data_IF_650208216581
#
_entry.id   IF_650208216581
#
_cell.length_a   1.000
_cell.length_b   1.000
_cell.length_c   1.000
_cell.angle_alpha   90.00
_cell.angle_beta   90.00
_cell.angle_gamma   90.00
#
_symmetry.space_group_name_H-M   'P 1'
#
loop_
_entity.id
_entity.type
_entity.pdbx_description
1 polymer ?
#
# COMPACT_ATOMS: atom_id res chain seq x y z
N UNK A 1 5.38 22.46 20.59
CA UNK A 1 5.06 22.13 21.54
C UNK A 1 5.46 20.63 21.87
N UNK A 2 6.23 20.18 22.44
CA UNK A 2 6.44 19.13 22.45
C UNK A 2 5.49 18.17 23.35
N UNK A 3 4.54 17.94 22.79
CA UNK A 3 3.34 16.35 23.44
C UNK A 3 4.39 15.61 24.40
N UNK A 4 3.82 15.70 25.45
CA UNK A 4 4.09 14.88 26.38
C UNK A 4 3.80 13.90 26.28
N UNK A 5 3.78 12.50 25.62
CA UNK A 5 3.00 11.09 25.09
C UNK A 5 3.71 10.45 26.63
N UNK A 6 2.60 10.05 27.06
CA UNK A 6 2.86 8.96 27.96
C UNK A 6 3.22 7.35 27.65
N UNK A 7 4.23 7.16 27.00
CA UNK A 7 4.03 5.41 26.80
C UNK A 7 3.68 4.59 27.20
N UNK A 8 3.20 4.66 28.60
CA UNK A 8 2.02 3.78 29.15
C UNK A 8 0.77 4.12 29.51
N UNK A 9 0.24 4.89 28.40
CA UNK A 9 -1.18 5.25 28.40
C UNK A 9 -1.93 4.17 27.33
N UNK A 10 -2.80 3.37 28.85
CA UNK A 10 -3.78 2.38 28.16
C UNK A 10 -5.11 2.54 28.09
N UNK A 11 -5.71 1.44 27.37
CA UNK A 11 -7.47 1.68 27.34
C UNK A 11 -7.72 0.35 27.81
N UNK A 12 -8.90 -0.08 28.70
CA UNK A 12 -8.78 -1.35 28.98
C UNK A 12 -10.75 -1.61 29.05
N UNK A 13 -11.53 -2.38 28.36
CA UNK A 13 -12.49 -2.76 29.52
C UNK A 13 -13.19 -4.13 30.41
N UNK A 14 -14.03 -3.48 30.99
CA UNK A 14 -14.33 -4.74 32.43
C UNK A 14 -15.07 -5.73 31.61
N UNK A 15 -15.52 -5.84 30.85
CA UNK A 15 -16.32 -7.00 29.88
C UNK A 15 -16.28 -6.88 28.74
N UNK A 16 -15.53 -7.83 28.39
CA UNK A 16 -15.40 -7.83 26.51
C UNK A 16 -14.74 -7.15 25.09
N UNK A 17 -14.87 -6.96 24.33
CA UNK A 17 -13.80 -6.32 23.54
C UNK A 17 -13.92 -4.79 23.88
N UNK A 18 -12.63 -3.90 23.02
CA UNK A 18 -12.48 -2.43 22.88
C UNK A 18 -13.48 -2.14 22.04
N UNK A 19 -14.34 -2.92 21.10
CA UNK A 19 -15.33 -2.60 19.93
C UNK A 19 -16.17 -1.50 20.33
N UNK A 20 -16.90 -0.41 20.08
CA UNK A 20 -17.95 0.23 20.06
C UNK A 20 -19.21 -0.84 19.82
N UNK A 21 -19.98 -0.61 20.86
CA UNK A 21 -21.85 -1.53 19.95
C UNK A 21 -22.21 -0.15 18.94
N UNK A 22 -22.27 0.74 18.82
CA UNK A 22 -22.53 1.82 18.15
C UNK A 22 -21.44 1.48 16.80
N UNK A 23 -22.04 1.07 15.64
CA UNK A 23 -21.66 1.18 14.25
C UNK A 23 -21.13 2.45 13.72
N UNK A 24 -21.71 3.74 14.03
CA UNK A 24 -21.16 4.40 13.50
C UNK A 24 -20.00 5.31 14.29
N UNK A 25 -19.93 4.78 15.93
CA UNK A 25 -18.69 4.92 16.35
C UNK A 25 -17.35 4.31 15.82
N UNK A 26 -18.02 2.62 15.97
CA UNK A 26 -16.84 1.86 15.53
C UNK A 26 -16.38 2.44 13.55
N UNK A 27 -16.85 2.66 13.03
CA UNK A 27 -16.57 3.56 11.73
C UNK A 27 -16.10 4.28 12.10
N UNK A 28 -16.02 5.49 12.64
CA UNK A 28 -15.57 6.57 12.57
C UNK A 28 -13.90 6.13 13.53
N UNK A 29 -14.04 5.40 14.54
CA UNK A 29 -12.68 4.68 14.64
C UNK A 29 -11.88 4.03 13.92
N UNK A 30 -12.23 3.60 13.22
CA UNK A 30 -11.45 2.82 12.16
C UNK A 30 -11.11 3.80 11.05
N UNK A 31 -12.17 4.92 10.63
CA UNK A 31 -11.67 5.67 9.86
C UNK A 31 -10.21 6.27 10.45
N UNK A 32 -10.63 6.67 11.52
CA UNK A 32 -9.62 7.48 12.77
C UNK A 32 -7.74 6.48 12.62
N UNK A 33 -8.17 5.51 12.55
CA UNK A 33 -6.75 4.30 12.50
C UNK A 33 -6.20 4.54 10.73
N UNK A 34 -7.36 4.60 10.24
CA UNK A 34 -6.61 4.60 8.81
C UNK A 34 -5.67 5.80 8.33
N UNK A 35 -6.80 6.91 8.85
CA UNK A 35 -5.73 7.99 8.96
C UNK A 35 -4.69 8.54 9.97
N UNK A 36 -4.17 8.00 10.82
CA UNK A 36 -3.19 7.80 11.70
C UNK A 36 -1.94 7.25 10.85
N UNK A 37 -2.50 6.10 10.10
CA UNK A 37 -1.32 5.07 9.53
C UNK A 37 -1.04 6.20 8.62
N UNK A 38 -1.88 6.53 7.58
CA UNK A 38 -1.93 6.84 6.28
C UNK A 38 -0.98 8.60 6.37
N UNK A 39 -1.33 9.39 8.06
CA UNK A 39 -0.38 10.30 8.57
C UNK A 39 1.04 9.76 8.63
N UNK A 40 1.66 8.34 8.64
CA UNK A 40 2.89 8.67 8.81
C UNK A 40 4.06 8.63 7.92
N UNK A 41 4.64 9.17 8.38
CA UNK A 41 5.74 9.75 6.92
C UNK A 41 6.82 8.27 6.26
N UNK A 42 7.56 8.09 7.63
CA UNK A 42 8.23 6.63 7.52
C UNK A 42 7.52 5.30 6.56
N UNK A 43 6.41 5.36 6.67
CA UNK A 43 5.24 4.23 5.97
C UNK A 43 4.78 4.93 4.68
N UNK A 44 4.66 6.12 4.72
CA UNK A 44 4.37 6.97 3.36
C UNK A 44 5.43 6.78 2.37
N UNK A 45 6.49 6.68 3.23
CA UNK A 45 8.20 6.69 1.99
C UNK A 45 8.42 5.82 1.08
N UNK A 46 8.23 4.41 2.60
CA UNK A 46 8.21 2.63 2.24
C UNK A 46 7.48 2.62 1.17
N UNK A 47 6.32 3.21 0.98
CA UNK A 47 5.45 3.11 0.04
C UNK A 47 5.68 3.98 -1.65
N UNK A 48 5.94 5.18 -1.16
CA UNK A 48 6.57 5.66 -2.48
C UNK A 48 7.89 4.95 -2.72
N UNK A 49 8.51 4.41 -1.96
CA UNK A 49 9.83 3.91 -3.26
C UNK A 49 9.95 2.32 -3.28
N UNK A 50 8.24 2.20 -2.56
CA UNK A 50 8.33 0.74 -3.36
C UNK A 50 8.84 -0.33 -2.60
N UNK A 51 9.20 -0.23 -1.31
CA UNK A 51 10.30 -1.51 -0.40
C UNK A 51 9.19 -2.19 -0.19
N UNK A 52 8.09 -2.27 -0.14
CA UNK A 52 7.36 -3.80 0.54
C UNK A 52 6.81 -3.99 -1.20
N UNK A 53 7.92 -3.42 -2.02
CA UNK A 53 7.08 -4.40 -3.51
C UNK A 53 5.79 -3.41 -4.08
N UNK A 54 5.37 -4.20 -5.42
CA UNK A 54 4.20 -3.49 -6.16
C UNK A 54 2.77 -3.01 -5.54
N UNK A 55 3.04 -4.37 -4.56
CA UNK A 55 1.80 -4.15 -3.34
C UNK A 55 1.82 -3.17 -2.11
N UNK A 56 2.75 -2.63 -1.62
CA UNK A 56 3.18 -1.78 -1.07
C UNK A 56 1.75 -0.64 -0.55
N UNK A 57 0.99 -0.33 -1.38
CA UNK A 57 0.10 0.91 -1.00
C UNK A 57 -0.95 -0.69 -0.41
N UNK A 58 -1.29 -1.09 -0.33
CA UNK A 58 -2.46 -2.40 -0.07
C UNK A 58 -1.73 -3.25 0.93
N UNK A 59 -0.62 -3.14 1.30
CA UNK A 59 0.34 -3.81 2.64
C UNK A 59 -0.21 -2.14 3.96
N UNK A 60 -0.11 -0.85 3.24
CA UNK A 60 -0.49 0.09 4.08
C UNK A 60 -2.16 0.19 5.07
N UNK A 61 -2.89 -0.54 3.91
CA UNK A 61 -4.58 -0.75 4.25
C UNK A 61 -4.11 -1.73 5.23
N UNK A 62 -3.35 -3.22 4.86
CA UNK A 62 -3.70 -4.26 5.65
C UNK A 62 -2.91 -3.63 7.13
N UNK A 63 -1.85 -2.76 7.35
CA UNK A 63 -1.13 -2.04 8.59
C UNK A 63 -2.56 -2.01 9.29
N UNK A 64 -3.47 -1.32 8.85
CA UNK A 64 -4.53 -0.09 8.98
C UNK A 64 -5.19 -1.19 9.74
N UNK A 65 -5.52 -2.29 9.15
CA UNK A 65 -6.67 -3.45 9.41
C UNK A 65 -5.95 -4.30 10.90
N UNK A 66 -4.91 -4.50 11.18
CA UNK A 66 -4.04 -5.38 11.86
C UNK A 66 -4.21 -4.42 13.39
N UNK A 67 -4.10 -2.75 13.20
CA UNK A 67 -4.16 -1.95 14.47
C UNK A 67 -5.51 -2.17 14.78
N UNK A 68 -7.16 -1.96 14.33
CA UNK A 68 -7.84 -2.09 13.98
C UNK A 68 -8.24 -3.49 14.96
N UNK A 69 -7.85 -4.40 14.79
CA UNK A 69 -7.98 -6.10 15.30
C UNK A 69 -7.38 -6.33 16.17
N UNK A 70 -6.41 -5.53 16.79
CA UNK A 70 -5.91 -5.36 18.02
C UNK A 70 -7.33 -4.77 19.05
N UNK A 71 -8.04 -4.06 18.80
CA UNK A 71 -9.08 -3.73 19.91
C UNK A 71 -9.96 -4.41 19.75
N UNK A 72 -10.45 -5.39 18.37
CA UNK A 72 -11.37 -6.39 18.11
C UNK A 72 -11.15 -7.68 19.47
N UNK A 73 -9.95 -7.97 19.31
CA UNK A 73 -9.22 -9.02 19.64
C UNK A 73 -8.73 -8.71 21.40
N UNK A 74 -8.70 -7.48 21.94
CA UNK A 74 -8.12 -7.29 23.11
C UNK A 74 -9.03 -6.56 24.42
N UNK A 75 -9.30 -6.91 25.75
CA UNK A 75 -9.55 -6.34 26.44
C UNK A 75 -9.00 -4.77 27.19
N UNK A 76 -7.63 -4.97 26.94
CA UNK A 76 -6.48 -3.82 26.92
C UNK A 76 -5.59 -3.54 25.63
N UNK A 77 -5.66 -2.44 25.27
CA UNK A 77 -4.95 -2.12 24.54
C UNK A 77 -4.11 -0.98 25.04
N UNK A 78 -2.30 -0.79 25.18
CA UNK A 78 -1.55 0.19 25.35
C UNK A 78 -1.19 0.42 24.17
N UNK A 79 -0.27 2.16 24.40
CA UNK A 79 0.46 2.71 23.51
C UNK A 79 1.68 1.62 22.86
N UNK A 80 2.46 1.03 23.54
CA UNK A 80 3.36 0.26 23.49
C UNK A 80 3.25 -0.67 22.07
N UNK A 81 1.82 -1.69 22.92
CA UNK A 81 1.30 -2.52 22.00
C UNK A 81 1.02 -2.01 20.51
N UNK A 82 0.65 -1.00 20.18
CA UNK A 82 0.52 -0.06 19.02
C UNK A 82 1.33 0.24 18.42
N UNK A 83 2.47 0.44 19.14
CA UNK A 83 3.81 0.45 18.62
C UNK A 83 4.52 -0.44 17.67
N UNK A 84 4.74 -1.59 18.90
CA UNK A 84 5.26 -2.51 18.36
C UNK A 84 4.92 -3.34 17.13
N UNK A 85 3.48 -3.43 16.91
CA UNK A 85 2.80 -4.03 16.20
C UNK A 85 3.22 -2.84 14.69
N UNK A 86 3.19 -1.38 14.63
CA UNK A 86 3.64 -0.78 13.69
C UNK A 86 5.01 -0.87 13.41
N UNK A 87 6.12 -1.43 14.35
CA UNK A 87 7.65 -1.49 14.14
C UNK A 87 8.07 -2.68 13.33
N UNK A 88 7.35 -3.64 14.07
CA UNK A 88 7.02 -5.26 12.87
C UNK A 88 7.03 -5.26 11.88
N UNK A 89 5.88 -4.68 11.53
CA UNK A 89 5.09 -4.66 10.14
C UNK A 89 6.06 -3.73 9.36
N UNK A 90 6.14 -2.75 9.87
CA UNK A 90 7.86 -1.92 9.02
C UNK A 90 8.99 -2.90 8.70
N UNK A 91 8.98 -4.09 9.57
CA UNK A 91 10.05 -4.83 9.47
C UNK A 91 9.37 -5.91 8.70
N UNK A 92 8.97 -6.63 8.68
CA UNK A 92 8.23 -7.80 8.00
C UNK A 92 8.20 -7.40 6.65
N UNK A 93 7.03 -6.67 6.46
CA UNK A 93 6.69 -6.36 5.40
C UNK A 93 7.42 -5.02 4.24
N UNK A 94 8.26 -4.46 4.99
CA UNK A 94 9.09 -3.13 4.20
C UNK A 94 10.29 -3.56 4.23
N UNK A 95 10.86 -4.13 4.69
CA UNK A 95 12.39 -3.89 5.23
C UNK A 95 12.88 -2.95 5.93
N UNK A 96 12.10 -2.41 6.62
CA UNK A 96 12.36 -0.99 7.42
C UNK A 96 13.05 -0.72 8.94
N UNK A 97 14.00 -0.59 9.16
CA UNK A 97 14.14 -0.82 10.71
C UNK A 97 13.61 1.14 11.16
N UNK A 98 12.65 1.47 11.86
CA UNK A 98 12.74 2.73 12.46
C UNK A 98 13.12 3.14 13.50
N UNK A 99 14.02 3.71 13.90
CA UNK A 99 14.73 3.88 15.08
C UNK A 99 14.63 5.10 15.54
N UNK A 100 13.59 6.23 14.99
CA UNK A 100 12.50 7.01 15.66
C UNK A 100 11.54 6.69 16.36
N UNK A 101 11.03 7.83 17.00
CA UNK A 101 9.72 7.78 17.80
C UNK A 101 8.33 8.03 16.98
N UNK A 102 8.52 8.37 15.46
CA UNK A 102 7.27 7.98 15.32
C UNK A 102 5.94 7.32 14.53
N UNK A 103 6.72 6.13 15.61
CA UNK A 103 5.52 4.69 15.63
C UNK A 103 4.51 5.23 16.83
N UNK A 104 5.68 5.67 18.02
CA UNK A 104 5.37 6.28 19.02
C UNK A 104 4.32 7.45 19.43
N UNK A 105 4.33 8.11 18.02
CA UNK A 105 3.44 9.32 17.42
C UNK A 105 2.50 9.03 17.25
N UNK A 106 2.43 8.09 16.14
CA UNK A 106 1.61 7.37 15.95
C UNK A 106 0.34 6.62 16.80
N UNK A 107 1.05 5.88 17.47
CA UNK A 107 0.44 4.64 18.41
C UNK A 107 -0.45 5.73 19.21
N UNK A 108 0.07 6.57 20.25
CA UNK A 108 -0.65 8.10 20.88
C UNK A 108 -1.67 8.74 20.28
N UNK A 109 -1.68 8.82 18.72
CA UNK A 109 -2.61 9.11 17.67
C UNK A 109 -4.05 8.37 17.34
N UNK A 110 -3.75 7.21 17.55
CA UNK A 110 -5.02 6.25 17.84
C UNK A 110 -5.57 5.72 18.71
N UNK A 111 -4.46 6.23 19.78
CA UNK A 111 -5.01 6.21 21.43
C UNK A 111 -6.16 7.31 21.35
N UNK A 112 -5.82 8.56 21.00
CA UNK A 112 -6.53 9.69 21.30
C UNK A 112 -7.62 9.26 20.29
N UNK A 113 -7.68 8.90 19.50
CA UNK A 113 -8.81 8.85 18.21
C UNK A 113 -9.75 8.07 19.51
N UNK A 114 -9.26 6.55 19.52
CA UNK A 114 -10.25 5.76 20.14
C UNK A 114 -11.08 6.90 22.05
N UNK A 115 -10.25 7.61 22.59
CA UNK A 115 -10.79 8.34 23.60
C UNK A 115 -11.31 9.43 23.03
N UNK A 116 -11.24 10.18 21.91
CA UNK A 116 -12.70 10.98 21.41
C UNK A 116 -13.67 10.38 21.15
N UNK A 117 -13.50 9.20 20.29
CA UNK A 117 -15.18 8.59 19.81
C UNK A 117 -15.65 8.27 20.92
N UNK A 118 -14.69 7.79 22.10
CA UNK A 118 -15.79 7.35 22.92
C UNK A 118 -16.69 8.62 23.75
N UNK A 119 -15.93 9.52 23.59
CA UNK A 119 -16.13 10.80 23.74
C UNK A 119 -17.74 11.65 22.94
N UNK A 120 -17.81 10.78 21.56
CA UNK A 120 -18.60 11.48 20.37
C UNK A 120 -17.90 12.65 19.86
N UNK A 121 -16.55 12.81 20.03
CA UNK A 121 -16.28 14.23 19.27
C UNK A 121 -15.12 13.14 18.15
N UNK A 122 -15.71 14.06 16.63
CA UNK A 122 -15.06 13.49 15.48
C UNK A 122 -14.19 14.39 14.99
N UNK A 123 -13.99 15.17 15.60
CA UNK A 123 -13.81 16.52 14.28
C UNK A 123 -12.02 16.67 14.31
N UNK A 124 -11.38 16.16 15.11
CA UNK A 124 -9.75 15.64 14.26
C UNK A 124 -9.64 14.96 13.33
N UNK A 125 -10.51 13.14 13.52
CA UNK A 125 -10.59 12.47 12.19
C UNK A 125 -11.39 13.11 11.08
N UNK A 126 -12.41 13.63 11.35
CA UNK A 126 -13.03 14.41 9.89
C UNK A 126 -12.44 15.72 9.47
N UNK A 127 -11.36 16.61 10.12
CA UNK A 127 -10.97 17.53 9.76
C UNK A 127 -9.39 16.33 8.87
N UNK A 128 -8.80 15.34 9.50
CA UNK A 128 -7.64 14.87 8.58
C UNK A 128 -7.90 14.20 7.16
N UNK A 129 -9.24 13.36 7.53
CA UNK A 129 -10.09 12.88 6.31
C UNK A 129 -9.95 13.52 5.37
N UNK A 130 -10.41 14.82 5.51
CA UNK A 130 -10.65 16.00 4.18
C UNK A 130 -9.83 16.15 4.08
N UNK A 131 -8.64 16.74 4.67
CA UNK A 131 -6.90 17.05 4.46
C UNK A 131 -6.56 16.09 2.93
N UNK A 132 -6.89 14.80 3.80
CA UNK A 132 -6.39 13.60 2.62
C UNK A 132 -6.92 13.27 0.97
N UNK A 133 -8.80 13.64 1.80
CA UNK A 133 -9.45 13.62 0.34
C UNK A 133 -8.65 15.21 -0.78
N UNK A 134 -8.66 15.85 -0.29
CA UNK A 134 -8.10 16.77 -1.26
C UNK A 134 -6.62 16.87 -1.56
N UNK A 135 -6.30 15.86 -0.63
CA UNK A 135 -4.48 15.55 -1.39
C UNK A 135 -4.15 14.10 -2.64
N UNK A 136 -5.52 13.40 -2.40
CA UNK A 136 -5.58 12.46 -3.08
C UNK A 136 -6.45 13.33 -4.33
N UNK A 137 -7.59 13.92 -4.73
CA UNK A 137 -7.85 14.57 -5.83
C UNK A 137 -6.85 15.42 -6.31
N UNK A 138 -6.06 16.09 -5.55
CA UNK A 138 -4.85 16.74 -6.37
C UNK A 138 -3.84 15.93 -7.31
N UNK A 139 -3.11 14.47 -6.31
CA UNK A 139 -2.98 13.75 -6.75
C UNK A 139 -3.01 12.73 -8.20
N UNK A 140 -4.97 12.75 -8.11
CA UNK A 140 -5.32 11.92 -9.35
C UNK A 140 -5.68 13.34 -10.33
N UNK A 141 -6.05 14.52 -10.29
CA UNK A 141 -5.61 15.32 -10.78
C UNK A 141 -4.37 15.74 -11.96
N UNK A 142 -3.41 15.45 -11.27
CA UNK A 142 -2.11 15.32 -11.73
C UNK A 142 -1.72 14.32 -12.56
N UNK A 143 -2.30 13.17 -12.66
CA UNK A 143 -2.25 12.31 -13.14
C UNK A 143 -3.21 12.05 -14.74
N UNK A 144 -3.91 13.41 -15.03
CA UNK A 144 -3.82 13.83 -16.75
C UNK A 144 -2.74 13.57 -17.50
N UNK A 145 -2.47 12.92 -17.87
CA UNK A 145 -1.50 11.98 -18.84
C UNK A 145 -2.00 13.17 -20.33
N UNK A 146 -1.35 14.08 -20.56
CA UNK A 146 -1.37 15.12 -21.78
C UNK A 146 -0.86 13.75 -22.28
N UNK A 147 -1.24 13.21 -23.84
CA UNK A 147 -0.56 12.92 -24.59
C UNK A 147 -0.61 14.05 -25.73
N UNK A 148 0.80 14.63 -25.83
CA UNK A 148 1.11 15.45 -26.69
C UNK A 148 0.98 14.42 -27.96
N UNK A 149 0.17 14.62 -29.17
CA UNK A 149 0.07 13.99 -30.07
C UNK A 149 1.79 13.62 -30.93
N UNK A 150 2.22 12.85 -30.66
CA UNK A 150 3.16 12.32 -31.90
C UNK A 150 3.04 12.28 -32.87
N UNK A 151 3.52 12.93 -33.74
CA UNK A 151 3.39 13.11 -35.12
C UNK A 151 3.76 11.47 -35.69
N UNK A 152 4.52 10.83 -34.93
CA UNK A 152 5.25 9.30 -35.54
C UNK A 152 5.08 8.23 -34.52
N UNK A 153 4.18 8.65 -34.01
CA UNK A 153 3.28 7.31 -33.26
C UNK A 153 1.99 6.98 -34.05
N UNK A 154 1.67 6.40 -34.62
CA UNK A 154 0.36 5.74 -34.57
C UNK A 154 -0.39 5.16 -33.72
N UNK A 155 -1.45 5.70 -33.11
CA UNK A 155 -1.95 5.04 -32.12
C UNK A 155 -3.13 3.93 -32.71
N UNK A 156 -2.38 3.10 -31.69
CA UNK A 156 -3.32 1.49 -31.75
C UNK A 156 -3.35 1.36 -30.37
N UNK A 157 -4.78 1.69 -29.53
CA UNK A 157 -5.35 1.76 -28.59
C UNK A 157 -7.01 1.76 -28.35
N UNK A 158 -7.70 1.17 -29.52
CA UNK A 158 -9.06 1.19 -29.66
C UNK A 158 -9.12 0.60 -28.53
N UNK A 159 -10.01 1.31 -27.41
CA UNK A 159 -10.93 0.74 -26.50
C UNK A 159 -12.15 0.95 -26.90
N UNK A 160 -12.65 -0.67 -27.21
CA UNK A 160 -13.83 -1.20 -27.08
C UNK A 160 -13.96 -2.00 -26.13
N UNK A 161 -14.89 -1.33 -25.44
CA UNK A 161 -16.27 -2.19 -24.29
C UNK A 161 -17.21 -2.98 -24.82
N UNK A 162 -16.68 -4.63 -24.89
CA UNK A 162 -17.90 -5.27 -25.49
C UNK A 162 -17.79 -6.81 -24.34
N UNK A 163 -19.15 -7.07 -23.99
CA UNK A 163 -19.39 -8.31 -22.88
C UNK A 163 -20.14 -8.72 -24.25
N UNK A 164 -19.55 -10.55 -24.04
CA UNK A 164 -20.50 -11.10 -24.60
C UNK A 164 -19.60 -12.60 -24.66
N UNK A 165 -20.28 -13.65 -24.31
CA UNK A 165 -20.48 -15.34 -24.35
C UNK A 165 -20.14 -15.26 -25.71
N UNK A 166 -19.24 -16.89 -26.63
CA UNK A 166 -19.98 -17.71 -27.25
C UNK A 166 -18.37 -18.72 -28.37
N UNK A 167 -18.43 -19.69 -27.66
CA UNK A 167 -18.39 -21.32 -28.56
C UNK A 167 -17.24 -20.61 -29.53
N UNK A 168 -16.15 -21.85 -30.04
CA UNK A 168 -15.87 -22.78 -31.23
C UNK A 168 -15.94 -22.62 -32.52
N UNK A 169 -15.12 -23.41 -33.04
CA UNK A 169 -14.72 -23.90 -34.53
C UNK A 169 -13.89 -22.43 -35.59
N UNK A 170 -12.69 -23.52 -35.83
CA UNK A 170 -12.25 -23.57 -37.13
C UNK A 170 -11.79 -22.58 -37.74
N UNK A 171 -10.60 -23.06 -38.54
CA UNK A 171 -9.80 -23.17 -39.73
C UNK A 171 -9.09 -21.91 -40.21
N UNK A 172 -8.36 -22.14 -40.18
CA UNK A 172 -7.04 -21.13 -41.61
C UNK A 172 -5.57 -21.91 -41.47
N UNK A 173 -5.31 -23.00 -42.03
CA UNK A 173 -4.40 -23.54 -43.10
C UNK A 173 -3.35 -22.10 -43.04
N UNK A 174 -1.96 -22.48 -42.77
CA UNK A 174 -0.54 -22.40 -43.45
C UNK A 174 0.47 -23.19 -42.50
N UNK A 175 0.48 -23.91 -44.01
CA UNK A 175 1.90 -24.17 -44.93
C UNK A 175 3.28 -24.74 -43.90
N UNK A 176 3.24 -25.68 -43.94
CA UNK A 176 4.98 -26.59 -43.16
C UNK A 176 6.43 -25.81 -44.05
N UNK A 177 7.20 -25.38 -42.73
CA UNK A 177 8.58 -25.46 -43.54
C UNK A 177 9.45 -25.59 -41.49
N UNK A 178 10.05 -26.57 -41.26
CA UNK A 178 10.91 -26.78 -40.43
C UNK A 178 11.98 -25.97 -39.64
N UNK A 179 12.34 -26.87 -38.51
CA UNK A 179 12.82 -25.57 -36.93
C UNK A 179 13.85 -25.31 -37.93
N UNK A 180 14.46 -24.13 -37.68
CA UNK A 180 16.35 -24.02 -37.46
C UNK A 180 16.63 -22.85 -35.92
N UNK A 181 17.53 -23.88 -35.43
CA UNK A 181 18.11 -24.03 -34.25
C UNK A 181 18.48 -22.24 -33.55
N UNK A 182 18.18 -22.20 -33.49
CA UNK A 182 18.80 -20.68 -32.70
C UNK A 182 19.74 -21.03 -31.71
N UNK A 183 20.95 -21.08 -32.33
CA UNK A 183 22.37 -21.21 -31.16
C UNK A 183 22.23 -20.52 -29.83
N UNK A 184 22.67 -21.67 -28.95
CA UNK A 184 22.55 -20.76 -27.56
C UNK A 184 23.98 -20.47 -27.43
N UNK A 185 23.59 -18.96 -26.48
CA UNK A 185 25.10 -18.51 -25.52
C UNK A 185 26.15 -19.30 -25.09
N UNK A 186 27.51 -19.48 -25.67
CA UNK A 186 28.14 -19.59 -24.83
C UNK A 186 28.20 -18.61 -23.44
N UNK A 187 28.81 -20.03 -22.40
CA UNK A 187 28.46 -19.12 -21.00
C UNK A 187 29.67 -19.54 -20.84
N UNK A 188 30.65 -18.65 -20.06
CA UNK A 188 32.03 -19.66 -19.45
C UNK A 188 31.74 -19.38 -18.13
N UNK A 189 33.36 -20.19 -17.37
CA UNK A 189 32.79 -21.16 -16.08
C UNK A 189 32.66 -20.09 -14.99
N UNK A 190 32.58 -18.76 -15.27
CA UNK A 190 32.27 -17.80 -14.24
C UNK A 190 30.96 -16.86 -14.96
N UNK A 191 30.04 -17.56 -15.33
CA UNK A 191 28.54 -17.46 -15.93
C UNK A 191 28.21 -15.91 -16.30
N UNK A 192 29.43 -15.29 -17.14
CA UNK A 192 29.12 -14.45 -18.30
C UNK A 192 29.21 -14.73 -19.96
N UNK A 193 28.20 -14.07 -20.54
CA UNK A 193 28.40 -14.44 -21.63
C UNK A 193 29.10 -13.42 -22.96
N UNK A 194 30.05 -14.71 -23.49
CA UNK A 194 30.90 -14.13 -24.24
C UNK A 194 30.32 -13.34 -25.48
N UNK A 195 31.28 -12.15 -25.74
CA UNK A 195 30.78 -10.97 -27.19
C UNK A 195 31.24 -11.96 -28.23
N UNK A 196 30.99 -12.32 -29.45
CA UNK A 196 31.59 -12.72 -30.59
C UNK A 196 31.64 -11.60 -31.53
N UNK A 197 32.79 -11.33 -31.91
CA UNK A 197 33.39 -10.36 -33.24
C UNK A 197 32.69 -10.98 -34.58
N UNK A 198 31.62 -10.12 -34.72
CA UNK A 198 31.20 -10.05 -36.16
C UNK A 198 32.55 -10.12 -37.49
N UNK A 199 32.78 -11.23 -38.14
CA UNK A 199 33.85 -11.02 -39.13
C UNK A 199 33.38 -10.56 -40.59
N UNK A 200 34.50 -9.16 -40.72
CA UNK A 200 34.62 -7.99 -42.21
C UNK A 200 34.49 -9.21 -43.55
N UNK A 201 33.61 -9.43 -43.84
CA UNK A 201 33.59 -10.49 -45.56
C UNK A 201 34.51 -8.92 -46.50
N UNK A 202 35.33 -9.59 -47.16
CA UNK A 202 35.53 -8.55 -48.50
C UNK A 202 35.19 -9.52 -49.37
#
# INVERSE_FOLDING_TARGET
MATSIDPTDYVEVENGTLTFSNEKQQAKFELGVCMAVYKWEELATAVENSWGGPKSAEKRDWISGIVIDLFKESHAVDIQLIEETLLYAMVDEFDVQVDNDSALEIAALVMAFYKQVQDQKYDQIDALYAKWQEKSNTQRGNRQVHIDEDPNNPDVSDSEDDEGEGDDEDDMEIDEEKPQHKDEPVIDDDGFQLVQKKGKRR
#
